data_IF_527613159215
#
_entry.id   IF_527613159215
#
_cell.length_a   1.000
_cell.length_b   1.000
_cell.length_c   1.000
_cell.angle_alpha   90.00
_cell.angle_beta   90.00
_cell.angle_gamma   90.00
#
_symmetry.space_group_name_H-M   'P 1'
#
loop_
_entity.id
_entity.type
_entity.pdbx_description
1 polymer ?
#
# COMPACT_ATOMS: atom_id res chain seq x y z
N UNK A 1 -5.84 -7.28 13.93
CA UNK A 1 -5.40 -6.36 13.42
C UNK A 1 -4.12 -5.93 14.34
N UNK A 2 -3.30 -5.45 14.20
CA UNK A 2 -2.38 -4.61 15.06
C UNK A 2 -2.06 -3.74 16.25
N UNK A 3 -1.43 -3.59 17.39
CA UNK A 3 -1.41 -2.90 18.26
C UNK A 3 -1.14 -1.16 18.39
N UNK A 4 -1.04 -0.55 19.15
CA UNK A 4 -0.46 0.64 18.82
C UNK A 4 0.86 0.72 19.00
N UNK A 5 1.60 -0.23 19.59
CA UNK A 5 3.15 -0.86 20.02
C UNK A 5 4.06 -0.98 18.35
N UNK A 6 2.92 -1.75 17.95
CA UNK A 6 3.18 -2.55 16.39
C UNK A 6 3.44 -1.32 15.51
N UNK A 7 2.02 -0.51 15.21
CA UNK A 7 1.95 0.87 14.66
C UNK A 7 3.12 1.80 15.06
N UNK A 8 3.78 1.67 16.12
CA UNK A 8 5.07 2.82 16.31
C UNK A 8 6.02 2.12 15.86
N UNK A 9 6.27 1.07 16.03
CA UNK A 9 7.36 -0.26 15.14
C UNK A 9 7.03 0.32 13.89
N UNK A 10 6.15 0.35 12.81
CA UNK A 10 5.87 0.34 11.46
C UNK A 10 6.29 1.79 11.44
N UNK A 11 5.67 2.76 12.63
CA UNK A 11 6.28 4.54 12.03
C UNK A 11 8.03 4.55 12.22
N UNK A 12 8.46 4.07 13.17
CA UNK A 12 10.24 4.26 12.83
C UNK A 12 10.82 3.69 11.72
N UNK A 13 10.29 2.62 11.59
CA UNK A 13 10.83 1.78 10.04
C UNK A 13 10.43 2.62 8.41
N UNK A 14 9.84 3.06 8.93
CA UNK A 14 9.26 4.11 7.79
C UNK A 14 9.77 5.60 8.15
N UNK A 15 9.82 5.86 8.86
CA UNK A 15 10.91 6.94 9.39
C UNK A 15 12.01 6.97 9.07
N UNK A 16 12.96 6.12 9.49
CA UNK A 16 14.15 6.14 9.00
C UNK A 16 14.70 5.86 7.20
N UNK A 17 13.61 5.65 6.63
CA UNK A 17 13.72 6.08 4.97
C UNK A 17 13.25 6.99 4.36
N UNK A 18 12.64 7.55 5.43
CA UNK A 18 11.32 8.71 4.53
C UNK A 18 10.83 9.26 4.87
N UNK A 19 10.99 10.44 5.03
CA UNK A 19 10.03 11.63 6.36
C UNK A 19 8.71 11.08 6.20
N UNK A 20 7.53 12.32 7.20
CA UNK A 20 5.99 12.27 6.83
C UNK A 20 6.21 13.14 5.53
N UNK A 21 5.03 12.69 4.68
CA UNK A 21 4.40 13.21 3.70
C UNK A 21 3.66 14.75 3.97
N UNK A 22 4.10 15.40 3.10
CA UNK A 22 3.25 16.75 3.59
C UNK A 22 2.08 16.44 3.36
N UNK A 23 1.05 17.49 3.90
CA UNK A 23 -0.61 17.53 4.47
C UNK A 23 -1.02 19.07 4.07
N UNK A 24 -1.56 19.73 3.83
CA UNK A 24 -1.85 21.08 3.30
C UNK A 24 -3.91 21.16 3.61
N UNK A 25 -4.60 21.89 4.37
CA UNK A 25 -5.69 22.63 3.80
C UNK A 25 -5.65 23.24 2.77
N UNK A 26 -5.95 23.35 1.20
CA UNK A 26 -5.71 24.15 0.22
C UNK A 26 -6.89 24.84 0.08
N UNK A 27 -6.82 26.38 0.01
CA UNK A 27 -7.59 27.35 0.14
C UNK A 27 -8.79 27.10 -1.73
N UNK A 28 -7.94 26.88 -2.31
CA UNK A 28 -8.68 26.68 -3.27
C UNK A 28 -9.69 25.38 -3.83
N UNK A 29 -9.27 24.41 -3.16
CA UNK A 29 -10.27 23.33 -2.45
C UNK A 29 -11.85 23.54 -2.14
N UNK A 30 -11.48 24.61 -0.68
CA UNK A 30 -12.07 25.03 0.33
C UNK A 30 -13.40 26.11 -0.65
N UNK A 31 -12.83 26.69 -1.77
CA UNK A 31 -13.83 27.11 -2.95
C UNK A 31 -14.32 26.70 -3.44
N UNK A 32 -13.57 25.52 -3.84
CA UNK A 32 -14.58 24.87 -5.05
C UNK A 32 -15.05 23.34 -4.33
N UNK A 33 -15.01 23.66 -3.31
CA UNK A 33 -15.86 22.18 -2.21
C UNK A 33 -16.86 22.61 -1.29
N UNK A 34 -16.25 24.17 -1.02
CA UNK A 34 -17.40 24.45 0.04
C UNK A 34 -17.14 24.48 1.33
N UNK A 35 -16.29 23.69 1.59
CA UNK A 35 -15.65 22.90 2.72
C UNK A 35 -14.05 23.07 3.01
N UNK A 36 -13.76 22.65 4.07
CA UNK A 36 -12.35 22.69 4.80
C UNK A 36 -11.59 21.31 4.31
N UNK A 37 -10.57 21.42 2.98
CA UNK A 37 -10.35 20.29 2.30
C UNK A 37 -9.27 19.47 2.53
N UNK A 38 -8.19 18.83 3.25
CA UNK A 38 -6.94 18.73 3.14
C UNK A 38 -6.67 17.43 2.68
N UNK A 39 -5.23 17.64 1.98
CA UNK A 39 -4.72 16.60 0.97
C UNK A 39 -3.14 16.24 1.43
N UNK A 40 -3.52 14.71 1.85
CA UNK A 40 -2.04 13.89 2.29
C UNK A 40 -1.54 14.08 0.64
N UNK A 41 -0.06 14.16 1.00
CA UNK A 41 0.27 14.11 -0.50
C UNK A 41 1.20 12.51 -0.37
N UNK A 42 1.38 11.62 -0.60
CA UNK A 42 1.62 10.40 -0.62
C UNK A 42 2.21 10.46 -2.11
N UNK A 43 2.37 11.15 -3.14
CA UNK A 43 3.10 10.95 -4.10
C UNK A 43 4.34 11.57 -3.92
N UNK A 44 5.20 12.50 -3.04
CA UNK A 44 6.04 13.02 -2.39
C UNK A 44 6.96 12.00 -1.75
N UNK A 45 6.65 10.45 -1.35
CA UNK A 45 7.00 9.41 -1.52
C UNK A 45 8.26 9.20 -2.54
N UNK A 46 9.36 8.46 -2.13
CA UNK A 46 10.47 7.24 -2.82
C UNK A 46 10.13 7.19 -4.00
N UNK A 47 8.94 6.38 -3.83
CA UNK A 47 8.15 5.75 -5.22
C UNK A 47 7.09 6.27 -5.48
N UNK A 48 6.89 7.20 -5.60
CA UNK A 48 5.84 8.29 -5.67
C UNK A 48 4.08 7.59 -5.74
N UNK A 49 4.47 6.96 -4.47
CA UNK A 49 3.05 6.54 -4.02
C UNK A 49 3.52 6.07 -2.49
N UNK A 50 1.73 5.74 -1.99
CA UNK A 50 1.92 5.22 -0.50
C UNK A 50 2.11 3.99 -0.18
N UNK A 51 1.86 2.60 -1.39
CA UNK A 51 2.76 1.61 -1.12
C UNK A 51 4.09 1.40 -0.56
N UNK A 52 5.01 2.27 -0.70
CA UNK A 52 6.48 2.18 0.04
C UNK A 52 6.34 1.64 1.18
N UNK A 53 5.62 2.91 1.56
CA UNK A 53 5.34 2.32 3.47
C UNK A 53 5.54 1.04 4.10
N UNK A 54 4.36 -0.28 3.15
CA UNK A 54 4.30 -1.16 3.32
C UNK A 54 5.35 -1.96 3.23
N UNK A 55 5.73 -1.51 1.73
CA UNK A 55 6.90 -2.74 1.70
C UNK A 55 8.26 -2.35 2.73
N UNK A 56 8.27 -0.99 2.80
CA UNK A 56 9.52 -0.65 3.85
C UNK A 56 8.86 -1.72 4.88
N UNK A 57 8.07 -1.75 5.85
CA UNK A 57 7.92 -2.67 7.02
C UNK A 57 7.79 -4.08 7.16
N UNK A 58 7.29 -4.47 5.93
CA UNK A 58 7.09 -5.81 5.23
C UNK A 58 8.82 -6.20 5.44
N UNK A 59 9.29 -5.70 4.65
CA UNK A 59 10.72 -6.33 4.13
C UNK A 59 11.82 -6.14 5.18
N UNK A 60 11.73 -5.01 6.47
CA UNK A 60 12.39 -5.03 7.11
C UNK A 60 11.88 -6.20 8.52
N UNK A 61 10.87 -6.52 8.47
CA UNK A 61 10.25 -7.51 9.12
C UNK A 61 10.35 -9.01 9.41
N UNK A 62 10.43 -8.97 7.88
CA UNK A 62 10.93 -10.40 7.01
C UNK A 62 12.40 -10.60 7.59
N UNK A 63 13.33 -9.55 7.28
CA UNK A 63 14.92 -9.42 7.57
C UNK A 63 15.29 -9.65 8.83
N UNK A 64 14.33 -9.38 9.97
CA UNK A 64 14.34 -9.29 11.38
C UNK A 64 13.94 -10.24 11.76
N UNK A 65 13.38 -11.59 11.12
CA UNK A 65 12.96 -12.77 11.06
C UNK A 65 13.71 -13.23 10.67
N UNK A 66 15.33 -13.08 10.15
CA UNK A 66 16.23 -13.93 9.46
C UNK A 66 15.61 -14.28 7.92
N UNK A 67 14.55 -14.24 7.23
CA UNK A 67 13.48 -14.28 6.12
C UNK A 67 14.68 -13.87 5.23
N UNK A 68 15.51 -14.01 4.58
CA UNK A 68 16.60 -13.11 3.92
C UNK A 68 16.77 -14.01 2.16
N UNK A 69 15.81 -15.14 2.35
CA UNK A 69 15.75 -15.18 0.97
C UNK A 69 14.97 -14.50 -0.06
N UNK A 70 15.23 -14.32 -1.52
CA UNK A 70 14.58 -13.37 -2.63
C UNK A 70 13.34 -13.47 -2.43
N UNK A 71 12.74 -12.42 -3.04
CA UNK A 71 11.24 -11.92 -3.15
C UNK A 71 10.73 -12.40 -4.17
N UNK A 72 9.42 -12.78 -5.00
CA UNK A 72 8.67 -12.57 -6.09
C UNK A 72 7.69 -11.47 -5.81
N UNK A 73 6.89 -11.02 -6.96
CA UNK A 73 5.51 -10.31 -6.43
C UNK A 73 5.07 -10.40 -7.82
N UNK A 74 3.57 -10.74 -8.23
CA UNK A 74 2.76 -9.41 -9.62
C UNK A 74 2.33 -8.48 -9.29
N UNK A 75 2.44 -7.82 -10.32
CA UNK A 75 2.48 -6.38 -9.97
C UNK A 75 2.11 -5.78 -11.27
N UNK A 76 0.95 -4.69 -11.30
CA UNK A 76 0.90 -3.59 -12.57
C UNK A 76 1.61 -2.29 -12.07
N UNK A 77 2.08 -1.83 -10.86
CA UNK A 77 2.64 -0.52 -10.74
C UNK A 77 3.09 -0.07 -9.55
N UNK A 78 2.60 0.61 -8.52
CA UNK A 78 3.10 1.02 -7.55
C UNK A 78 3.90 0.09 -6.24
N UNK A 79 3.05 -1.60 -6.00
CA UNK A 79 3.50 -2.68 -5.15
C UNK A 79 4.80 -2.94 -5.91
N UNK A 80 5.04 -3.31 -6.89
CA UNK A 80 6.25 -3.66 -7.78
C UNK A 80 7.46 -2.49 -7.64
N UNK A 81 7.25 -1.34 -7.61
CA UNK A 81 8.08 -0.09 -6.90
C UNK A 81 8.21 -0.03 -5.82
N UNK A 82 7.54 -0.51 -4.36
CA UNK A 82 7.22 -0.66 -3.19
C UNK A 82 8.56 -1.48 -2.61
N UNK A 83 8.04 -2.78 -3.24
CA UNK A 83 9.12 -3.96 -2.93
C UNK A 83 10.75 -4.47 -3.12
N UNK A 84 10.76 -3.86 -4.60
CA UNK A 84 13.05 -3.79 -5.11
C UNK A 84 13.01 -2.77 -4.02
N UNK A 85 11.82 -1.26 -3.94
CA UNK A 85 12.63 -0.22 -3.39
C UNK A 85 13.33 -0.82 -1.28
N UNK A 86 12.27 -1.36 -1.13
CA UNK A 86 12.21 -2.28 0.64
C UNK A 86 13.47 -3.09 0.96
N UNK A 87 13.40 -3.67 -0.43
CA UNK A 87 14.02 -5.46 -0.42
C UNK A 87 16.02 -4.47 -0.54
N UNK A 88 15.84 -3.64 -1.10
CA UNK A 88 17.37 -3.38 -1.85
C UNK A 88 17.63 -2.59 -0.19
N UNK A 89 17.17 -2.23 0.33
CA UNK A 89 17.52 -1.99 1.44
C UNK A 89 17.78 -2.45 2.73
N UNK A 90 17.44 -3.61 2.65
CA UNK A 90 17.37 -4.91 3.63
C UNK A 90 18.51 -6.01 2.93
N UNK A 91 19.31 -5.92 1.60
CA UNK A 91 20.02 -6.45 1.17
C UNK A 91 19.50 -8.09 0.51
N UNK A 92 18.06 -7.64 0.59
CA UNK A 92 17.39 -9.01 -0.36
C UNK A 92 17.01 -8.61 -1.78
N UNK A 93 16.85 -9.68 -2.77
CA UNK A 93 16.72 -9.49 -4.22
C UNK A 93 15.09 -9.61 -3.94
N UNK A 94 15.13 -8.95 -5.21
CA UNK A 94 13.26 -8.57 -6.05
C UNK A 94 13.05 -9.05 -7.19
N UNK A 95 12.39 -10.45 -7.72
CA UNK A 95 11.86 -10.60 -8.65
C UNK A 95 10.32 -9.64 -9.65
N UNK A 96 9.63 -9.19 -10.04
CA UNK A 96 8.69 -8.41 -9.94
C UNK A 96 8.00 -8.89 -11.26
N UNK A 97 6.54 -9.40 -11.24
CA UNK A 97 6.46 -10.21 -12.67
C UNK A 97 4.96 -9.14 -12.68
N UNK A 98 4.84 -8.90 -14.57
CA UNK A 98 3.83 -7.80 -15.07
C UNK A 98 3.56 -8.55 -16.20
N UNK A 99 2.05 -8.45 -16.64
CA UNK A 99 1.69 -8.53 -17.41
C UNK A 99 2.26 -8.12 -19.03
N UNK A 100 2.25 -8.61 -20.27
CA UNK A 100 2.51 -7.76 -21.29
C UNK A 100 2.04 -6.98 -22.02
N UNK A 101 2.37 -5.75 -22.16
CA UNK A 101 1.50 -4.30 -22.48
C UNK A 101 1.86 -3.54 -21.10
N UNK A 102 2.17 -3.49 -20.06
CA UNK A 102 2.77 -2.50 -18.94
C UNK A 102 3.18 -1.77 -19.26
N UNK A 103 3.03 -0.71 -18.53
CA UNK A 103 3.57 0.81 -18.68
C UNK A 103 4.83 0.64 -18.95
N UNK A 104 5.49 1.27 -19.73
CA UNK A 104 6.70 1.24 -20.21
C UNK A 104 7.83 2.07 -18.50
N UNK A 105 6.87 2.97 -18.37
CA UNK A 105 7.39 4.02 -17.19
C UNK A 105 7.94 2.85 -15.86
N UNK A 106 6.65 2.51 -15.61
CA UNK A 106 6.96 1.85 -14.53
C UNK A 106 7.53 0.49 -14.69
N UNK A 107 7.54 -0.15 -15.40
CA UNK A 107 8.66 -1.08 -15.76
C UNK A 107 9.99 -0.58 -15.47
N UNK A 108 10.60 0.47 -16.52
CA UNK A 108 11.62 1.16 -16.08
C UNK A 108 11.75 1.60 -14.55
N UNK A 109 10.98 1.89 -14.05
CA UNK A 109 10.99 2.33 -12.54
C UNK A 109 11.20 1.17 -11.49
N UNK A 110 10.71 0.16 -11.92
CA UNK A 110 11.23 -1.10 -11.38
C UNK A 110 12.56 -1.44 -11.05
N UNK A 111 13.02 -1.17 -13.03
CA UNK A 111 14.38 -1.88 -12.89
C UNK A 111 15.15 -0.80 -12.23
N UNK A 112 15.19 0.34 -12.27
CA UNK A 112 15.87 1.30 -11.63
C UNK A 112 16.01 1.00 -10.11
N UNK A 113 14.83 0.39 -9.48
CA UNK A 113 14.97 -0.07 -8.18
C UNK A 113 15.55 -1.14 -7.71
N UNK A 114 16.15 -1.73 -8.87
CA UNK A 114 16.72 -3.38 -8.40
C UNK A 114 16.56 -3.91 -8.98
N UNK A 115 14.94 -4.40 -8.99
CA UNK A 115 14.03 -5.52 -9.72
C UNK A 115 14.77 -6.25 -10.51
N UNK A 116 14.49 -7.99 -10.79
CA UNK A 116 14.83 -8.47 -11.97
C UNK A 116 13.13 -8.05 -12.41
N UNK A 117 12.66 -7.81 -13.90
CA UNK A 117 11.72 -7.35 -14.58
C UNK A 117 11.39 -8.59 -15.26
N UNK A 118 10.14 -9.38 -14.97
CA UNK A 118 9.57 -10.46 -16.35
C UNK A 118 8.39 -10.16 -16.66
N UNK A 119 8.10 -9.79 -17.77
CA UNK A 119 7.24 -9.31 -18.57
C UNK A 119 6.24 -10.64 -19.14
N UNK A 120 5.14 -10.87 -18.94
CA UNK A 120 4.60 -12.46 -18.79
C UNK A 120 3.21 -12.09 -18.76
N UNK A 121 2.32 -13.05 -19.52
CA UNK A 121 1.19 -13.17 -19.50
C UNK A 121 0.18 -11.51 -19.97
N UNK A 122 -1.07 -12.15 -20.58
CA UNK A 122 -2.17 -11.06 -20.71
C UNK A 122 -2.97 -9.99 -19.94
N UNK A 123 -2.70 -10.57 -18.85
CA UNK A 123 -3.41 -9.90 -17.78
C UNK A 123 -2.62 -10.13 -16.56
N UNK A 124 -3.57 -9.48 -15.22
CA UNK A 124 -2.29 -9.25 -14.02
C UNK A 124 -2.60 -11.28 -13.17
N UNK A 125 -3.71 -12.13 -13.74
CA UNK A 125 -4.19 -13.23 -13.18
C UNK A 125 -3.33 -14.19 -13.47
N UNK A 126 -2.73 -14.18 -15.03
CA UNK A 126 -2.00 -15.01 -15.51
C UNK A 126 -0.25 -14.04 -15.43
N UNK A 127 -0.19 -13.68 -15.27
CA UNK A 127 1.65 -12.86 -14.42
C UNK A 127 1.64 -13.55 -13.22
N UNK A 128 0.55 -13.50 -12.08
CA UNK A 128 0.52 -13.76 -10.71
C UNK A 128 0.55 -15.37 -10.61
N UNK A 129 -0.04 -15.99 -11.60
CA UNK A 129 0.54 -17.35 -11.51
C UNK A 129 1.48 -18.07 -11.81
N UNK A 130 1.88 -16.91 -12.92
CA UNK A 130 3.12 -17.63 -13.52
C UNK A 130 4.26 -17.08 -12.28
N UNK A 131 3.90 -15.94 -11.53
CA UNK A 131 4.92 -15.67 -10.11
C UNK A 131 4.92 -16.47 -9.45
N UNK A 132 3.80 -16.74 -8.95
CA UNK A 132 3.75 -18.20 -8.14
C UNK A 132 4.24 -19.78 -8.46
N UNK A 133 4.90 -19.76 -9.83
CA UNK A 133 4.86 -21.05 -10.40
C UNK A 133 6.92 -20.70 -10.64
N UNK A 134 7.41 -19.70 -10.77
CA UNK A 134 8.70 -18.88 -10.79
C UNK A 134 8.65 -19.36 -8.96
N UNK A 135 7.83 -18.32 -7.79
CA UNK A 135 8.51 -18.65 -6.57
C UNK A 135 8.86 -20.07 -6.16
N UNK A 136 7.99 -21.03 -7.11
CA UNK A 136 8.73 -22.36 -6.65
C UNK A 136 9.31 -23.22 -7.20
N UNK A 137 9.89 -22.96 -8.26
CA UNK A 137 10.63 -23.24 -8.90
C UNK A 137 12.35 -22.86 -8.39
N UNK A 138 12.18 -21.57 -8.21
CA UNK A 138 13.73 -21.11 -7.59
C UNK A 138 13.53 -20.53 -6.28
N UNK A 139 12.78 -21.06 -5.54
CA UNK A 139 12.69 -21.18 -4.04
C UNK A 139 12.34 -19.25 -3.58
N UNK A 140 11.96 -18.80 -4.21
CA UNK A 140 11.90 -16.98 -3.52
C UNK A 140 9.99 -17.13 -2.52
N UNK A 141 9.98 -16.04 -1.94
CA UNK A 141 9.22 -15.21 -1.09
C UNK A 141 7.64 -14.90 -2.07
N UNK A 142 7.10 -15.73 -2.24
CA UNK A 142 5.90 -15.04 -3.32
C UNK A 142 5.04 -14.08 -2.30
N UNK A 143 5.39 -12.51 -2.28
CA UNK A 143 4.37 -11.37 -1.61
C UNK A 143 3.51 -10.67 -2.26
N UNK A 144 2.15 -11.08 -1.53
CA UNK A 144 1.09 -10.62 -1.99
C UNK A 144 0.90 -9.04 -2.09
N UNK A 145 0.19 -8.18 -2.91
CA UNK A 145 -0.34 -7.26 -2.70
C UNK A 145 -0.90 -6.29 -1.46
N UNK A 146 -1.36 -7.27 -0.75
CA UNK A 146 -2.50 -7.01 0.47
C UNK A 146 -1.89 -7.88 1.62
N UNK A 147 -1.50 -7.45 2.69
CA UNK A 147 -1.08 -8.39 4.09
C UNK A 147 -0.79 -7.77 5.40
N UNK A 148 -0.82 -7.68 6.39
CA UNK A 148 -0.87 -7.40 8.15
C UNK A 148 0.91 -6.22 7.94
N UNK A 149 1.79 -6.79 7.51
CA UNK A 149 3.08 -6.19 7.46
C UNK A 149 2.35 -4.39 6.67
N UNK A 150 2.15 -5.15 5.16
CA UNK A 150 2.25 -4.02 4.15
C UNK A 150 0.47 -3.29 4.74
N UNK A 151 -0.03 -3.50 5.23
CA UNK A 151 -1.58 -2.68 5.97
C UNK A 151 -0.74 -1.81 7.03
N UNK A 152 -0.23 -2.39 8.01
CA UNK A 152 0.54 -1.75 9.23
C UNK A 152 0.97 -0.72 8.41
N UNK A 153 2.13 -0.76 7.40
CA UNK A 153 3.46 0.27 7.02
C UNK A 153 2.61 1.57 6.38
N UNK A 154 1.47 0.86 5.41
CA UNK A 154 0.43 1.97 4.86
C UNK A 154 -0.72 2.81 6.35
N UNK A 155 -0.33 1.90 7.31
CA UNK A 155 -1.79 2.93 8.07
C UNK A 155 -0.83 4.35 8.77
N UNK A 156 0.71 4.41 8.53
CA UNK A 156 1.11 5.54 9.02
C UNK A 156 0.91 6.41 8.34
N UNK A 157 0.57 6.53 7.48
CA UNK A 157 0.15 8.25 6.52
C UNK A 157 -1.07 8.43 7.00
N UNK A 158 -1.85 7.55 7.16
CA UNK A 158 -3.38 7.59 8.01
C UNK A 158 -3.37 8.18 9.63
N UNK A 159 -2.42 7.67 9.98
CA UNK A 159 -2.00 8.46 11.49
C UNK A 159 -1.42 9.41 11.33
N UNK A 160 0.15 9.78 10.29
CA UNK A 160 -0.10 11.34 10.76
C UNK A 160 -0.72 12.18 9.75
N UNK A 161 -1.85 12.28 9.59
CA UNK A 161 -3.16 12.85 8.41
C UNK A 161 -4.34 13.10 10.10
N UNK A 162 -4.59 11.90 10.49
CA UNK A 162 -5.60 12.29 11.99
C UNK A 162 -4.94 12.59 12.87
N UNK A 163 -3.30 13.05 13.17
CA UNK A 163 -2.59 13.69 14.40
C UNK A 163 -2.67 15.24 14.07
N UNK A 164 -2.71 15.21 12.69
CA UNK A 164 -2.16 17.06 12.42
C UNK A 164 -3.82 17.58 12.16
N UNK A 165 -4.74 16.95 11.06
CA UNK A 165 -5.94 17.62 11.21
C UNK A 165 -6.87 17.35 12.33
N UNK A 166 -6.92 16.60 13.22
CA UNK A 166 -7.63 16.14 13.97
C UNK A 166 -8.85 14.94 13.76
N UNK A 167 -10.13 15.15 14.02
CA UNK A 167 -11.54 14.55 13.69
C UNK A 167 -12.16 15.36 12.56
N UNK A 168 -11.77 14.73 11.52
CA UNK A 168 -12.96 15.02 10.22
C UNK A 168 -13.98 14.52 9.48
N UNK A 169 -14.84 15.23 9.17
CA UNK A 169 -16.06 14.54 8.86
C UNK A 169 -16.06 13.53 7.95
N UNK A 170 -15.29 13.75 6.60
CA UNK A 170 -14.91 12.23 5.93
C UNK A 170 -13.72 12.73 5.23
N UNK A 171 -13.28 10.87 5.09
CA UNK A 171 -11.61 10.49 4.49
C UNK A 171 -11.90 10.03 2.96
N UNK A 172 -12.02 10.35 1.63
CA UNK A 172 -11.89 9.96 0.21
C UNK A 172 -10.75 8.99 0.66
N UNK A 173 -10.82 7.81 0.36
CA UNK A 173 -9.54 6.64 -0.43
C UNK A 173 -9.84 6.29 -1.65
N UNK A 174 -8.35 6.05 -2.40
CA UNK A 174 -8.69 5.70 -3.22
C UNK A 174 -8.89 3.70 -3.31
N UNK A 175 -9.15 3.01 -3.59
CA UNK A 175 -9.44 1.57 -3.54
C UNK A 175 -8.60 1.11 -4.91
N UNK A 176 -7.53 -0.01 -4.85
CA UNK A 176 -6.88 -0.93 -5.51
C UNK A 176 -7.07 -2.49 -4.82
N UNK A 177 -5.94 -2.73 -4.05
CA UNK A 177 -6.51 -3.80 -3.25
C UNK A 177 -6.72 -3.98 -1.75
N UNK A 178 -7.20 -2.60 -1.73
CA UNK A 178 -7.69 -2.21 -0.64
C UNK A 178 -6.92 -1.99 1.01
N UNK A 179 -5.68 -1.93 0.78
CA UNK A 179 -4.82 -1.93 1.86
C UNK A 179 -4.97 -0.47 2.32
N UNK A 180 -5.00 0.63 1.40
CA UNK A 180 -4.82 1.92 1.60
C UNK A 180 -6.09 2.06 2.59
N UNK A 181 -7.32 1.91 2.17
CA UNK A 181 -8.46 1.80 3.45
C UNK A 181 -8.50 1.33 4.65
N UNK A 182 -8.13 -0.01 4.75
CA UNK A 182 -8.14 -0.76 5.75
C UNK A 182 -6.85 -0.24 6.91
N UNK A 183 -5.63 0.43 6.00
CA UNK A 183 -4.63 1.40 7.05
C UNK A 183 -5.73 2.62 7.82
N UNK A 184 -6.28 3.53 6.98
CA UNK A 184 -7.14 4.51 7.13
C UNK A 184 -8.48 4.41 8.07
N UNK A 185 -9.36 3.28 8.09
CA UNK A 185 -9.50 2.71 8.94
C UNK A 185 -9.11 2.35 10.85
N UNK A 186 -8.11 1.45 10.00
CA UNK A 186 -7.23 1.26 11.41
C UNK A 186 -6.76 2.37 12.52
N UNK A 187 -5.96 3.40 11.66
CA UNK A 187 -5.61 4.59 12.37
C UNK A 187 -6.76 5.59 12.61
N UNK A 188 -8.18 5.72 12.25
CA UNK A 188 -9.22 6.37 12.71
C UNK A 188 -9.67 5.29 14.42
N UNK A 189 -9.69 4.09 14.24
CA UNK A 189 -10.40 3.26 15.46
C UNK A 189 -9.22 3.72 16.07
N UNK A 190 -8.05 3.27 15.93
CA UNK A 190 -6.73 3.40 17.20
C UNK A 190 -7.09 4.81 18.28
N UNK A 191 -7.34 5.98 17.43
CA UNK A 191 -7.29 7.45 17.42
C UNK A 191 -8.96 7.76 18.11
N UNK A 192 -9.58 6.49 18.06
CA UNK A 192 -11.14 6.68 18.61
C UNK A 192 -11.75 8.10 17.75
N UNK A 193 -11.43 8.55 16.99
CA UNK A 193 -11.97 9.07 16.18
C UNK A 193 -13.71 8.53 15.28
N UNK A 194 -14.49 9.28 14.99
CA UNK A 194 -15.55 9.19 13.98
C UNK A 194 -15.68 9.38 12.91
N UNK A 195 -14.77 9.68 11.95
CA UNK A 195 -14.51 10.39 10.80
C UNK A 195 -15.12 9.08 9.76
N UNK A 196 -15.70 9.03 9.13
CA UNK A 196 -16.38 8.92 7.84
C UNK A 196 -15.62 8.42 6.71
N UNK A 197 -14.70 7.20 6.57
CA UNK A 197 -14.05 6.50 5.63
C UNK A 197 -14.48 5.96 4.30
N UNK A 198 -14.49 7.09 3.43
CA UNK A 198 -15.16 6.30 2.03
C UNK A 198 -14.56 5.92 0.71
N UNK A 199 -14.77 4.93 0.25
CA UNK A 199 -14.13 3.55 -0.56
C UNK A 199 -14.37 4.75 -1.66
N UNK A 200 -12.93 4.90 -3.01
CA UNK A 200 -13.48 5.88 -3.99
C UNK A 200 -12.41 4.64 -4.99
N UNK A 201 -13.58 4.28 -6.11
CA UNK A 201 -13.27 2.87 -7.17
C UNK A 201 -13.78 3.76 -8.51
N UNK A 202 -12.94 3.12 -9.60
CA UNK A 202 -13.21 3.60 -10.98
C UNK A 202 -14.28 2.91 -11.57
N UNK A 203 -14.93 3.12 -12.04
CA UNK A 203 -16.24 2.56 -12.64
C UNK A 203 -16.34 0.95 -13.62
N UNK A 204 -16.86 0.37 -13.43
CA UNK A 204 -16.47 -0.86 -14.02
C UNK A 204 -16.11 -1.90 -13.21
N UNK A 205 -14.99 -1.69 -12.01
CA UNK A 205 -14.51 -2.70 -10.80
C UNK A 205 -15.76 -3.35 -10.16
N UNK A 206 -16.01 -4.47 -10.72
CA UNK A 206 -17.60 -5.44 -10.33
C UNK A 206 -17.51 -5.67 -9.22
N UNK A 207 -15.97 -5.75 -8.45
CA UNK A 207 -15.43 -6.66 -7.01
C UNK A 207 -15.92 -6.23 -5.82
N UNK A 208 -17.09 -4.83 -5.81
CA UNK A 208 -16.74 -4.43 -4.22
C UNK A 208 -17.04 -5.36 -3.00
N UNK A 209 -18.03 -6.72 -3.62
CA UNK A 209 -18.14 -7.72 -2.34
C UNK A 209 -16.89 -8.50 -2.03
N UNK A 210 -15.86 -8.92 -2.82
CA UNK A 210 -15.13 -8.94 -2.92
C UNK A 210 -14.21 -8.45 -1.94
N UNK A 211 -13.60 -7.29 -2.50
CA UNK A 211 -12.84 -6.20 -1.47
C UNK A 211 -13.51 -6.36 -0.07
N UNK A 212 -14.73 -5.98 0.27
CA UNK A 212 -15.20 -6.37 1.53
C UNK A 212 -15.21 -7.44 2.44
N UNK A 213 -15.31 -8.98 1.44
CA UNK A 213 -14.40 -9.86 2.33
C UNK A 213 -13.33 -10.07 2.74
N UNK A 214 -12.07 -9.92 1.63
CA UNK A 214 -10.76 -9.45 1.85
C UNK A 214 -10.53 -8.71 2.78
N UNK A 215 -11.05 -7.47 2.92
CA UNK A 215 -11.24 -6.39 4.27
C UNK A 215 -11.55 -6.86 5.66
N UNK A 216 -12.54 -7.34 5.81
CA UNK A 216 -13.20 -7.96 6.54
C UNK A 216 -12.34 -9.59 7.07
N UNK A 217 -12.02 -10.24 6.79
CA UNK A 217 -11.56 -11.76 6.64
C UNK A 217 -9.86 -11.07 7.35
N UNK A 218 -9.75 -10.02 7.34
CA UNK A 218 -8.38 -9.03 7.58
C UNK A 218 -8.50 -8.65 9.08
N UNK A 219 -9.96 -8.59 9.88
CA UNK A 219 -10.60 -8.30 10.61
C UNK A 219 -10.55 -6.59 11.05
N UNK A 220 -10.79 -6.11 10.05
CA UNK A 220 -11.31 -4.92 9.52
C UNK A 220 -12.68 -4.99 9.96
N UNK A 221 -13.58 -3.80 10.90
CA UNK A 221 -14.88 -3.62 10.33
C UNK A 221 -14.90 -2.47 8.77
N UNK A 222 -14.80 -3.37 7.81
CA UNK A 222 -14.92 -2.87 6.84
C UNK A 222 -16.78 -3.00 6.25
N UNK A 223 -17.45 -3.87 6.56
CA UNK A 223 -18.86 -3.79 6.17
C UNK A 223 -19.11 -2.49 6.39
N UNK A 224 -19.00 -1.10 7.14
CA UNK A 224 -19.29 0.08 7.34
C UNK A 224 -18.97 1.45 6.41
N UNK A 225 -17.96 1.07 5.49
CA UNK A 225 -17.67 2.13 4.76
C UNK A 225 -18.33 2.06 3.49
N UNK A 226 -19.04 3.30 2.56
CA UNK A 226 -19.30 3.30 1.76
C UNK A 226 -18.65 3.10 0.41
N UNK A 227 -18.16 2.68 -0.85
CA UNK A 227 -17.79 2.76 -2.05
C UNK A 227 -18.54 3.72 -2.88
N UNK A 228 -17.93 4.82 -3.33
CA UNK A 228 -18.82 5.42 -4.68
C UNK A 228 -17.42 5.23 -5.93
#
# INVERSE_FOLDING_TARGET
>A
MYTADELEQASRIVYAAMPPTPQFAWPLLKDATGCETWVKHENHTPTGAFKVRGGLVHMKMRKDRGETGGVITATRGNHGQSIPFAAARVGITSTIVCPVGNSPEKNAAMRALGAELIETGHDFDAARETAMEIAKDRGLAFIPSFGKELVMGVTTYAHELFRAAGELDAVYVPIGMGSGIVGTIAARDMLGLKTKVIGVSVDGVSDHEKWKRDIEAFGGAAADFPII
#
